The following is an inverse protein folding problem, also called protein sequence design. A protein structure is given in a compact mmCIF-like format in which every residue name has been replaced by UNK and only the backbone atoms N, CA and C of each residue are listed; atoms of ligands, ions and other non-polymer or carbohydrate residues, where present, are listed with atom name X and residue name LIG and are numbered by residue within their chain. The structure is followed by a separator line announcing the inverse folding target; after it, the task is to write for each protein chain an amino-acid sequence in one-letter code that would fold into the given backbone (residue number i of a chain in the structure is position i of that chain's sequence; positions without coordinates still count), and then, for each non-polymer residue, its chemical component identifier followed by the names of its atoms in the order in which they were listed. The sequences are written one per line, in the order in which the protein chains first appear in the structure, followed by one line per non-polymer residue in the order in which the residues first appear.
data_IF_703116740274
#
_entry.id   IF_703116740274
#
_cell.length_a   1.000
_cell.length_b   1.000
_cell.length_c   1.000
_cell.angle_alpha   90.00
_cell.angle_beta   90.00
_cell.angle_gamma   90.00
#
_symmetry.space_group_name_H-M   'P 1'
#
loop_
_entity.id
_entity.type
_entity.pdbx_description
1 polymer ?
#
# COMPACT_ATOMS: atom_id res chain seq x y z
N UNK A 1 18.36 -2.94 17.51
CA UNK A 1 17.12 -3.73 16.72
C UNK A 1 15.89 -2.93 16.76
N UNK A 2 14.79 -3.18 16.07
CA UNK A 2 13.81 -2.55 16.45
C UNK A 2 13.06 -2.72 17.34
N UNK A 3 12.16 -1.93 18.02
CA UNK A 3 11.49 -1.92 19.58
C UNK A 3 10.16 -2.73 18.85
N UNK A 4 10.36 -3.83 18.56
CA UNK A 4 9.22 -4.37 18.86
C UNK A 4 8.56 -5.02 20.08
N UNK A 5 7.50 -4.18 20.77
CA UNK A 5 6.92 -4.23 21.79
C UNK A 5 6.54 -5.77 21.83
N UNK A 6 7.21 -6.92 22.44
CA UNK A 6 6.88 -7.70 22.86
C UNK A 6 5.41 -8.13 23.57
N UNK A 7 4.94 -7.47 23.97
CA UNK A 7 3.82 -7.46 24.89
C UNK A 7 2.23 -7.85 24.23
N UNK A 8 2.79 -6.43 22.75
CA UNK A 8 2.10 -6.81 21.61
C UNK A 8 1.89 -7.49 20.63
N UNK A 9 2.42 -9.05 20.92
CA UNK A 9 2.72 -9.74 19.85
C UNK A 9 1.39 -10.85 19.44
N UNK A 10 0.26 -10.40 20.91
CA UNK A 10 -1.00 -11.13 20.09
C UNK A 10 -2.27 -10.00 19.10
N UNK A 11 -1.65 -8.84 19.73
CA UNK A 11 -2.15 -7.72 19.29
C UNK A 11 -1.91 -7.51 17.36
N UNK A 12 -0.84 -7.82 17.28
CA UNK A 12 -0.54 -7.77 15.86
C UNK A 12 -0.56 -9.14 15.27
N UNK A 13 -1.01 -10.10 15.63
CA UNK A 13 -1.39 -11.56 14.93
C UNK A 13 -2.86 -11.31 14.58
N UNK A 14 -3.70 -10.24 15.56
CA UNK A 14 -5.32 -9.84 15.25
C UNK A 14 -5.33 -9.07 14.18
N UNK A 15 -4.40 -8.35 13.84
CA UNK A 15 -4.44 -7.55 12.83
C UNK A 15 -4.14 -7.84 11.66
N UNK A 16 -2.97 -8.93 11.33
CA UNK A 16 -2.91 -9.38 10.61
C UNK A 16 -3.43 -10.45 9.84
N UNK A 17 -4.41 -11.50 11.01
CA UNK A 17 -6.03 -12.04 10.54
C UNK A 17 -6.98 -11.24 9.90
N UNK A 18 -6.91 -10.10 10.65
CA UNK A 18 -8.00 -9.17 10.23
C UNK A 18 -7.95 -8.65 8.14
N UNK A 19 -6.60 -8.35 8.10
CA UNK A 19 -6.16 -7.94 6.79
C UNK A 19 -6.14 -9.36 5.55
N UNK A 20 -6.45 -10.35 6.33
CA UNK A 20 -5.97 -11.87 5.12
C UNK A 20 -8.02 -12.37 5.46
N UNK A 21 -8.69 -12.03 6.45
CA UNK A 21 -10.02 -11.86 6.19
C UNK A 21 -10.70 -10.46 5.69
N UNK A 22 -10.13 -9.57 5.69
CA UNK A 22 -10.88 -8.13 5.13
C UNK A 22 -11.40 -7.95 6.36
N UNK A 23 -11.96 -8.34 7.73
CA UNK A 23 -12.96 -8.34 8.84
C UNK A 23 -11.88 -7.08 9.74
N UNK A 24 -11.78 -5.69 9.59
CA UNK A 24 -11.67 -4.75 10.33
C UNK A 24 -12.63 -4.15 11.99
N UNK A 25 -13.82 -5.24 11.92
CA UNK A 25 -14.81 -4.81 12.33
C UNK A 25 -14.57 -4.71 14.09
N UNK A 26 -14.01 -6.01 14.39
CA UNK A 26 -13.40 -5.84 16.17
C UNK A 26 -11.86 -4.69 16.18
N UNK A 27 -11.70 -4.55 15.69
CA UNK A 27 -10.02 -3.68 15.36
C UNK A 27 -10.18 -1.91 16.21
N UNK A 28 -9.27 -1.88 16.98
CA UNK A 28 -9.88 -0.36 17.56
C UNK A 28 -9.10 0.40 17.00
N UNK A 29 -9.46 1.23 16.03
CA UNK A 29 -8.87 2.04 15.33
C UNK A 29 -7.97 3.27 15.53
N UNK A 30 -7.94 3.33 17.13
CA UNK A 30 -6.91 4.52 17.93
C UNK A 30 -5.75 3.60 18.37
N UNK A 31 -6.08 2.39 18.49
CA UNK A 31 -4.66 1.85 18.77
C UNK A 31 -4.09 1.47 17.23
N UNK A 32 -4.38 1.10 16.03
CA UNK A 32 -3.70 1.01 14.97
C UNK A 32 -3.22 2.11 14.45
N UNK A 33 -3.88 3.56 14.70
CA UNK A 33 -3.19 4.86 14.74
C UNK A 33 -1.28 4.84 15.37
N UNK A 34 -1.67 4.27 17.03
CA UNK A 34 -0.45 3.91 17.42
C UNK A 34 0.50 3.00 17.16
N UNK A 35 0.12 2.44 16.83
CA UNK A 35 1.15 1.01 16.11
C UNK A 35 1.76 1.64 14.90
N UNK A 36 1.08 2.75 14.08
CA UNK A 36 1.46 3.25 12.39
C UNK A 36 2.63 4.52 13.14
N UNK A 37 1.93 4.94 14.18
CA UNK A 37 2.92 6.01 14.38
C UNK A 37 4.08 5.45 15.37
N UNK A 38 4.36 4.04 16.23
CA UNK A 38 5.52 3.57 16.26
C UNK A 38 6.42 3.10 15.44
N UNK A 39 5.65 2.65 14.67
CA UNK A 39 6.50 2.13 12.95
C UNK A 39 6.86 3.19 12.47
N UNK A 40 6.53 4.21 12.29
CA UNK A 40 7.00 5.32 11.82
C UNK A 40 8.80 6.48 12.24
N UNK A 41 8.13 6.44 13.50
CA UNK A 41 9.66 6.61 14.77
C UNK A 41 10.80 6.27 14.63
N UNK A 42 10.47 4.87 15.25
CA UNK A 42 11.18 3.86 15.56
C UNK A 42 11.83 2.16 14.53
N UNK A 43 11.28 1.40 12.17
CA UNK A 43 12.02 0.52 10.96
C UNK A 43 12.20 1.16 9.88
N UNK A 44 13.56 0.87 9.73
CA UNK A 44 13.97 1.88 8.57
C UNK A 44 13.38 2.32 7.84
N UNK A 45 13.53 3.44 6.38
CA UNK A 45 12.77 4.16 5.88
C UNK A 45 12.82 3.52 4.44
N UNK A 46 13.31 2.43 4.34
CA UNK A 46 13.24 1.03 3.09
C UNK A 46 12.22 0.77 3.20
N UNK A 47 11.91 0.21 4.82
CA UNK A 47 10.82 -1.04 5.23
C UNK A 47 9.50 0.35 5.24
N UNK A 48 9.58 1.48 5.87
CA UNK A 48 8.55 2.13 5.53
C UNK A 48 7.87 2.56 4.52
N UNK A 49 8.91 2.68 3.46
CA UNK A 49 8.20 3.27 2.24
C UNK A 49 7.78 1.83 1.02
N UNK A 50 8.32 0.47 1.28
CA UNK A 50 7.78 -0.91 0.92
C UNK A 50 6.50 -0.97 1.94
N UNK A 51 6.41 -1.07 2.90
CA UNK A 51 4.72 -0.92 3.68
C UNK A 51 3.89 0.22 3.20
N UNK A 52 4.06 1.53 3.02
CA UNK A 52 2.83 2.57 2.70
C UNK A 52 3.09 2.53 1.34
N UNK A 53 3.82 2.02 -0.07
CA UNK A 53 3.72 1.73 -1.20
C UNK A 53 2.80 0.21 -1.29
N UNK A 54 2.88 -0.39 -1.25
CA UNK A 54 2.13 -1.46 -0.66
C UNK A 54 0.72 -1.35 -0.39
N UNK A 55 0.35 -0.57 0.66
CA UNK A 55 -0.96 -0.14 1.67
C UNK A 55 -1.43 0.64 0.45
N UNK A 56 -0.80 1.51 -0.25
CA UNK A 56 -1.02 2.49 -1.44
C UNK A 56 -1.33 2.13 -2.92
N UNK A 57 -0.80 0.87 -2.95
CA UNK A 57 -1.42 0.22 -4.31
C UNK A 57 -2.62 -0.85 -4.08
N UNK A 58 -2.79 -0.89 -3.06
CA UNK A 58 -3.93 -2.38 -2.84
C UNK A 58 -5.13 -1.14 -2.58
N UNK A 59 -4.79 0.20 -2.57
CA UNK A 59 -5.73 1.31 -1.93
C UNK A 59 -6.53 1.69 -3.31
N UNK A 60 -8.29 2.08 -3.10
CA UNK A 60 -8.84 2.02 -4.20
C UNK A 60 -8.81 3.51 -4.42
N UNK A 61 -8.52 3.95 -5.78
CA UNK A 61 -8.59 4.94 -6.31
C UNK A 61 -8.98 6.87 -5.58
N UNK A 62 -10.53 6.07 -5.19
CA UNK A 62 -11.50 7.34 -4.33
C UNK A 62 -10.76 7.56 -2.81
N UNK A 63 -9.96 6.79 -1.99
CA UNK A 63 -9.39 6.76 -1.37
C UNK A 63 -8.10 7.46 -1.46
N UNK A 64 -7.44 6.98 -2.26
CA UNK A 64 -6.51 7.59 -2.69
C UNK A 64 -6.03 8.89 -2.75
N UNK A 65 -7.34 9.80 -3.65
CA UNK A 65 -7.83 10.97 -3.55
C UNK A 65 -8.32 11.94 -2.60
N UNK A 66 -9.12 11.37 -1.52
CA UNK A 66 -9.46 11.71 -0.30
C UNK A 66 -8.21 11.59 0.46
N UNK A 67 -7.42 11.01 0.50
CA UNK A 67 -5.68 11.28 0.85
C UNK A 67 -5.04 12.50 0.65
N UNK A 68 -4.94 12.53 -1.14
CA UNK A 68 -4.09 13.81 -1.61
C UNK A 68 -4.80 14.89 -1.40
N UNK A 69 -6.38 15.05 -1.29
CA UNK A 69 -6.60 16.10 -1.18
C UNK A 69 -6.64 16.77 0.53
N UNK A 70 -6.41 15.70 1.14
CA UNK A 70 -5.91 16.44 2.54
C UNK A 70 -4.33 16.64 3.22
N UNK A 71 -3.55 16.02 2.41
CA UNK A 71 -2.65 16.31 2.04
C UNK A 71 -2.30 17.89 2.13
N UNK A 72 -1.25 18.36 2.96
CA UNK A 72 -1.13 19.89 2.91
C UNK A 72 0.02 19.62 1.44
N UNK A 73 -0.35 21.81 0.96
CA UNK A 73 0.42 21.45 -0.56
C UNK A 73 1.66 20.63 -0.54
N UNK A 74 2.91 21.27 0.52
CA UNK A 74 4.51 20.56 0.78
C UNK A 74 4.54 19.43 0.84
N UNK A 75 2.90 18.43 0.98
CA UNK A 75 3.20 16.77 1.19
C UNK A 75 2.39 16.19 -0.29
N UNK A 76 2.07 17.35 -1.02
CA UNK A 76 1.14 16.96 -2.35
C UNK A 76 1.61 16.03 -2.70
N UNK A 77 0.86 15.07 -3.42
CA UNK A 77 1.21 13.49 -3.95
C UNK A 77 0.04 13.64 -5.08
N UNK A 78 0.47 12.62 -6.03
CA UNK A 78 -0.88 11.97 -6.73
C UNK A 78 -1.85 10.82 -6.32
N UNK A 79 -3.23 10.90 -6.51
CA UNK A 79 -3.27 9.47 -6.18
C UNK A 79 -3.54 8.94 -7.30
N UNK A 80 -2.59 8.74 -8.47
CA UNK A 80 -2.59 8.02 -9.50
C UNK A 80 -1.67 7.39 -9.10
N UNK A 81 -0.42 8.00 -8.44
CA UNK A 81 0.84 7.21 -8.36
C UNK A 81 0.88 6.66 -6.26
N UNK A 82 0.53 5.51 -5.94
CA UNK A 82 1.12 5.18 -4.97
C UNK A 82 2.62 5.78 -4.38
N UNK A 83 3.64 5.43 -5.62
CA UNK A 83 4.78 5.47 -4.31
C UNK A 83 4.64 7.18 -4.42
N UNK A 84 4.63 7.92 -5.42
CA UNK A 84 4.20 9.87 -4.27
C UNK A 84 3.73 10.02 -3.05
N UNK A 85 2.44 8.83 -2.86
CA UNK A 85 1.67 9.01 -1.65
C UNK A 85 2.29 8.43 -0.45
N UNK A 86 3.29 7.31 -0.59
CA UNK A 86 4.09 6.75 0.26
C UNK A 86 5.20 7.62 0.65
N UNK A 87 5.78 8.28 -0.33
CA UNK A 87 7.24 9.46 -0.39
C UNK A 87 6.25 10.60 0.70
N UNK A 88 5.27 11.34 0.56
CA UNK A 88 4.53 11.98 1.38
C UNK A 88 4.63 11.50 2.66
N UNK A 89 3.90 10.49 3.11
CA UNK A 89 4.02 9.86 4.42
C UNK A 89 5.13 9.39 5.12
N UNK A 90 5.94 9.31 4.36
CA UNK A 90 7.45 9.18 4.73
C UNK A 90 7.92 10.46 5.52
N UNK A 91 7.72 11.39 4.27
CA UNK A 91 8.41 13.10 4.73
C UNK A 91 7.37 13.14 6.64
N UNK A 92 6.32 13.51 6.53
CA UNK A 92 5.16 13.36 7.24
C UNK A 92 5.61 12.66 8.65
N UNK A 93 6.38 11.21 8.51
CA UNK A 93 6.77 10.68 9.80
C UNK A 93 7.62 11.37 10.03
N UNK A 94 8.97 11.69 9.20
CA UNK A 94 10.18 12.01 9.74
C UNK A 94 10.04 13.55 10.35
N UNK A 95 9.46 14.37 9.35
CA UNK A 95 9.04 15.83 10.17
C UNK A 95 8.00 15.73 11.43
N UNK A 96 7.55 14.38 11.96
CA UNK A 96 6.82 14.45 13.55
C UNK A 96 5.25 14.85 13.00
N UNK A 97 5.41 15.07 11.82
CA UNK A 97 3.55 15.42 11.88
C UNK A 97 2.68 14.26 11.83
N UNK A 98 2.77 13.43 13.05
CA UNK A 98 2.03 12.73 13.31
C UNK A 98 0.00 12.87 13.55
N UNK A 99 -0.30 14.21 13.64
CA UNK A 99 -1.45 14.99 13.70
C UNK A 99 -2.07 15.17 12.43
N UNK A 100 -1.31 15.28 11.01
CA UNK A 100 -1.69 14.91 10.00
C UNK A 100 -2.47 13.93 9.86
N UNK A 101 -1.43 12.53 9.67
CA UNK A 101 -2.13 11.22 9.97
C UNK A 101 -3.33 11.22 10.66
N UNK A 102 -3.62 11.72 11.73
CA UNK A 102 -4.72 11.60 12.55
C UNK A 102 -5.78 12.28 11.89
N UNK A 103 -5.85 13.62 11.40
CA UNK A 103 -6.68 14.04 10.41
C UNK A 103 -6.99 13.58 8.97
N UNK A 104 -6.22 13.01 8.29
CA UNK A 104 -6.48 11.92 6.93
C UNK A 104 -7.11 10.93 7.47
N UNK A 105 -6.66 9.81 8.67
CA UNK A 105 -7.40 8.69 9.00
C UNK A 105 -8.62 8.98 9.99
N UNK A 106 -9.01 10.16 10.26
CA UNK A 106 -10.03 10.42 10.91
C UNK A 106 -11.53 11.07 9.63
N UNK A 107 -10.91 10.45 8.37
CA UNK A 107 -11.94 10.65 7.42
C UNK A 107 -13.00 9.43 7.36
N UNK A 108 -14.48 8.96 7.30
CA UNK A 108 -14.84 7.92 7.43
C UNK A 108 -14.49 7.30 6.04
N UNK A 109 -14.50 7.72 4.95
CA UNK A 109 -13.65 6.71 3.65
C UNK A 109 -12.00 6.36 3.83
N UNK A 110 -11.49 6.52 5.05
CA UNK A 110 -10.22 6.32 5.42
C UNK A 110 -10.17 5.50 6.82
N UNK A 111 -11.05 5.29 7.26
CA UNK A 111 -10.60 4.65 8.28
C UNK A 111 -10.33 2.87 8.12
N UNK A 112 -10.61 2.14 7.12
CA UNK A 112 -10.61 0.97 7.16
C UNK A 112 -8.81 1.05 6.24
N UNK A 113 -8.55 2.47 5.94
CA UNK A 113 -7.26 2.63 6.08
C UNK A 113 -6.22 2.48 6.86
N UNK A 114 -6.78 3.19 7.62
CA UNK A 114 -6.00 3.17 9.05
C UNK A 114 -5.39 2.10 9.30
N UNK A 115 -6.61 0.68 9.61
CA UNK A 115 -6.37 -0.78 9.94
C UNK A 115 -5.74 -1.70 9.05
N UNK A 116 -5.96 -1.32 7.42
CA UNK A 116 -4.96 -1.89 6.41
C UNK A 116 -3.62 -1.89 7.01
N UNK A 117 -2.95 -0.56 7.15
CA UNK A 117 -1.57 -0.21 7.45
C UNK A 117 -1.47 -0.48 8.41
N UNK A 118 -2.25 -0.31 9.89
CA UNK A 118 -1.52 -1.24 10.95
C UNK A 118 -1.29 -2.84 10.79
N UNK A 119 -1.87 -3.35 9.27
CA UNK A 119 -1.96 -4.80 9.51
C UNK A 119 -0.83 -5.16 8.35
N UNK A 120 -1.05 -4.27 7.81
CA UNK A 120 0.76 -4.30 7.05
C UNK A 120 2.01 -4.69 7.83
N UNK A 121 2.11 -3.16 8.66
CA UNK A 121 2.79 -3.45 9.82
C UNK A 121 3.30 -4.59 10.50
N UNK A 122 2.28 -4.85 10.59
CA UNK A 122 1.90 -5.99 11.65
C UNK A 122 2.37 -7.39 11.10
N UNK A 123 2.33 -7.53 10.08
CA UNK A 123 2.59 -8.43 9.04
C UNK A 123 4.31 -8.43 8.65
N UNK A 124 4.61 -7.56 8.68
CA UNK A 124 5.94 -7.09 8.03
C UNK A 124 7.07 -7.40 9.90
N UNK A 125 6.31 -7.34 10.96
CA UNK A 125 6.84 -7.05 11.68
C UNK A 125 7.11 -8.69 12.29
N UNK A 126 5.99 -9.64 12.26
CA UNK A 126 5.93 -10.67 12.61
C UNK A 126 6.94 -11.60 11.66
N UNK A 127 6.45 -10.92 10.17
CA UNK A 127 7.61 -12.15 9.27
C UNK A 127 9.40 -11.74 9.41
N UNK A 128 9.38 -10.37 10.21
CA UNK A 128 10.50 -10.30 10.79
C UNK A 128 11.39 -11.37 11.94
N UNK A 129 10.31 -11.09 13.16
CA UNK A 129 10.30 -11.83 14.27
C UNK A 129 10.59 -13.41 14.30
N UNK A 130 9.83 -13.75 12.74
CA UNK A 130 10.27 -15.43 12.25
C UNK A 130 11.34 -15.42 11.84
N UNK A 131 11.97 -14.39 11.02
CA UNK A 131 13.35 -14.55 10.16
C UNK A 131 14.44 -14.52 11.65
N UNK A 132 14.30 -13.23 12.63
CA UNK A 132 15.40 -13.65 13.57
C UNK A 132 15.06 -14.54 14.44
N UNK A 133 13.88 -15.23 14.88
CA UNK A 133 14.03 -16.49 16.00
C UNK A 133 14.67 -17.50 15.16
N UNK A 134 14.73 -17.53 13.79
CA UNK A 134 15.16 -19.00 13.13
C UNK A 134 16.32 -18.47 12.66
N UNK A 135 17.32 -17.53 13.14
CA UNK A 135 18.55 -17.34 12.59
C UNK A 135 19.61 -17.86 13.66
N UNK A 136 19.00 -19.00 15.01
CA UNK A 136 19.37 -19.81 15.53
C UNK A 136 19.04 -20.99 15.64
N UNK A 137 20.21 -21.82 14.79
CA UNK A 137 19.97 -23.16 14.63
C UNK A 137 18.80 -23.69 13.54
N UNK A 138 19.13 -25.10 13.20
CA UNK A 138 18.00 -25.79 12.15
C UNK A 138 16.99 -26.21 12.72
N UNK A 139 15.73 -26.41 12.12
CA UNK A 139 15.41 -27.67 11.65
C UNK A 139 13.83 -27.08 10.26
N UNK A 140 13.66 -28.18 9.91
CA UNK A 140 12.69 -27.99 8.69
C UNK A 140 11.37 -28.54 9.45
N UNK A 141 10.28 -27.60 9.58
CA UNK A 141 9.15 -27.63 9.57
C UNK A 141 8.05 -27.12 8.88
N UNK A 142 6.95 -27.94 8.43
CA UNK A 142 6.12 -26.87 7.23
C UNK A 142 4.91 -26.72 7.99
N UNK A 143 4.93 -25.09 8.05
CA UNK A 143 3.88 -24.55 8.44
C UNK A 143 3.27 -23.66 7.73
N UNK A 144 2.33 -24.19 7.12
CA UNK A 144 1.54 -23.42 5.72
C UNK A 144 1.43 -21.54 6.05
N UNK A 145 1.54 -21.17 5.20
CA UNK A 145 1.43 -19.40 5.41
C UNK A 145 1.31 -19.22 4.25
N UNK A 146 0.31 -19.33 3.25
CA UNK A 146 0.84 -19.00 1.48
C UNK A 146 0.70 -17.24 0.92
N UNK A 147 0.18 -16.42 2.05
CA UNK A 147 0.18 -15.26 1.04
C UNK A 147 1.34 -15.13 0.98
N UNK A 148 2.45 -14.91 1.65
CA UNK A 148 3.97 -14.21 0.94
C UNK A 148 4.30 -14.59 -0.09
N UNK A 149 3.95 -16.07 -0.53
CA UNK A 149 4.49 -16.30 -1.90
C UNK A 149 3.54 -16.07 -3.06
N UNK A 150 2.16 -15.78 -2.83
CA UNK A 150 0.51 -15.50 -3.36
C UNK A 150 1.14 -13.71 -4.06
N UNK A 151 1.31 -12.75 -3.27
CA UNK A 151 1.77 -11.43 -3.02
C UNK A 151 2.82 -11.29 -3.84
N UNK A 152 3.64 -12.12 -4.33
CA UNK A 152 4.77 -11.78 -5.39
C UNK A 152 4.50 -11.86 -6.70
N UNK A 153 4.08 -13.19 -6.67
CA UNK A 153 2.78 -13.61 -8.30
C UNK A 153 1.99 -12.68 -8.59
N UNK A 154 1.00 -12.10 -7.81
CA UNK A 154 -0.02 -11.30 -7.87
C UNK A 154 1.15 -9.85 -8.32
N UNK A 155 2.02 -9.67 -7.83
CA UNK A 155 2.96 -8.38 -8.10
C UNK A 155 3.59 -8.80 -9.23
N UNK A 156 3.92 -9.50 -9.83
CA UNK A 156 4.30 -9.70 -11.29
C UNK A 156 2.98 -9.88 -11.90
N UNK A 157 2.03 -10.64 -11.98
CA UNK A 157 0.75 -10.55 -12.55
C UNK A 157 0.01 -8.99 -12.55
N UNK A 158 0.26 -8.48 -11.77
CA UNK A 158 -0.36 -6.84 -11.64
C UNK A 158 0.79 -5.96 -12.52
N UNK A 159 1.83 -6.41 -12.92
CA UNK A 159 2.58 -5.76 -13.12
C UNK A 159 3.41 -5.98 -14.72
N UNK A 160 2.76 -7.39 -15.50
CA UNK A 160 1.88 -7.46 -16.75
C UNK A 160 1.32 -7.10 -17.22
N UNK A 161 0.27 -7.09 -16.22
CA UNK A 161 -1.09 -6.34 -16.92
C UNK A 161 -1.55 -5.04 -17.12
N UNK A 162 -0.59 -4.50 -16.36
CA UNK A 162 -0.41 -2.75 -16.45
C UNK A 162 0.68 -2.87 -17.45
N UNK A 163 1.44 -3.50 -17.61
CA UNK A 163 2.02 -3.52 -19.07
C UNK A 163 1.00 -3.33 -20.48
N UNK A 164 0.17 -4.53 -20.63
CA UNK A 164 -0.52 -4.54 -21.02
C UNK A 164 -2.05 -3.87 -21.34
N UNK A 165 -2.15 -3.61 -20.55
CA UNK A 165 -3.65 -1.92 -20.18
C UNK A 165 -2.59 -0.79 -21.14
N UNK A 166 -1.16 -0.67 -20.81
CA UNK A 166 -0.69 0.74 -21.42
C UNK A 166 0.11 0.51 -22.85
N UNK A 167 -0.26 -0.75 -23.49
CA UNK A 167 -0.15 -1.13 -25.21
C UNK A 167 -1.05 -0.99 -25.59
N UNK A 168 -2.16 -1.51 -24.92
CA UNK A 168 -3.64 -1.62 -25.12
C UNK A 168 -4.16 -0.20 -25.60
N UNK A 169 -4.18 0.44 -24.77
CA UNK A 169 -4.29 1.90 -24.66
C UNK A 169 -3.82 3.06 -25.67
N UNK A 170 -2.36 2.39 -26.04
CA UNK A 170 -1.86 3.07 -27.29
C UNK A 170 -1.73 2.94 -28.46
N UNK A 171 -2.26 1.45 -28.68
CA UNK A 171 -3.16 0.76 -29.59
C UNK A 171 -4.47 1.44 -30.35
N UNK A 172 -4.92 1.72 -29.12
CA UNK A 172 -6.30 1.95 -29.40
C UNK A 172 -6.27 3.40 -29.87
N UNK A 173 -5.19 4.80 -29.24
CA UNK A 173 -4.72 6.02 -29.70
C UNK A 173 -4.53 5.60 -31.07
N UNK A 174 -3.84 4.35 -31.23
CA UNK A 174 -3.16 4.53 -32.92
C UNK A 174 -4.05 4.13 -33.79
N UNK A 175 -5.01 3.23 -33.88
CA UNK A 175 -6.20 3.32 -34.54
C UNK A 175 -7.40 4.21 -34.59
N UNK A 176 -7.21 4.77 -33.31
CA UNK A 176 -8.31 5.92 -33.53
C UNK A 176 -7.50 7.03 -34.23
N UNK A 177 -6.18 7.02 -34.56
CA UNK A 177 -5.72 7.52 -34.93
C UNK A 177 -5.93 7.22 -37.03
N UNK A 178 -5.79 6.26 -37.18
CA UNK A 178 -5.77 5.64 -38.56
C UNK A 178 -7.00 5.86 -38.95
N UNK A 179 -8.38 5.73 -38.15
CA UNK A 179 -9.52 5.76 -38.30
C UNK A 179 -10.07 7.46 -39.20
N UNK A 180 -9.37 8.18 -38.39
CA UNK A 180 -9.26 9.80 -38.75
C UNK A 180 -8.39 10.29 -39.95
N UNK A 181 -7.25 9.42 -40.18
CA UNK A 181 -6.73 9.31 -41.61
C UNK A 181 -7.40 8.87 -43.22
N UNK A 182 -8.31 7.78 -42.55
CA UNK A 182 -9.08 7.27 -43.92
C UNK A 182 -10.22 7.45 -44.01
N UNK A 183 -10.77 8.73 -43.30
CA UNK A 183 -11.97 9.15 -44.05
C UNK A 183 -12.05 10.70 -44.49
N UNK A 184 -10.37 10.81 -44.47
CA UNK A 184 -9.99 12.21 -45.09
C UNK A 184 -9.46 12.10 -46.67
N UNK A 185 -9.62 10.84 -47.16
CA UNK A 185 -9.11 10.38 -48.94
C UNK A 185 -10.39 10.32 -49.64
N UNK A 186 -11.18 10.45 -49.69
CA UNK A 186 -12.34 10.32 -50.58
C UNK A 186 -13.63 11.43 -50.57
N UNK A 187 -13.07 12.77 -51.18
CA UNK A 187 -14.15 14.01 -51.74
C UNK A 187 -13.28 14.73 -52.36
N UNK A 188 -12.40 14.84 -53.83
CA UNK A 188 -12.09 15.57 -54.92
C UNK A 188 -12.23 14.59 -56.05
N UNK A 189 -13.01 14.47 -57.02
CA UNK A 189 -12.80 14.36 -58.39
C UNK A 189 -14.62 14.11 -58.68
N UNK A 190 -14.95 15.17 -59.47
CA UNK A 190 -16.26 15.70 -60.31
C UNK A 190 -15.54 17.09 -60.72
#
# INVERSE_FOLDING_TARGET
MWPFDQNNQQTYQQYAQAYDTGDFGDLNHHQSLGHVQQFMQSAPPDIQQQVFQQHFSDMPYEQREAIAQQLPPQYGANPNDPFSLAQSFLRIGQDGQHHLLRGIFSHPLLLGGAVGLAALVAKHVLARHQKNAYGGQQQQQYGNNPGYQQEQYLQEEVNELRREEQELRRELDEERGQERHRHHGHRNDW
#
